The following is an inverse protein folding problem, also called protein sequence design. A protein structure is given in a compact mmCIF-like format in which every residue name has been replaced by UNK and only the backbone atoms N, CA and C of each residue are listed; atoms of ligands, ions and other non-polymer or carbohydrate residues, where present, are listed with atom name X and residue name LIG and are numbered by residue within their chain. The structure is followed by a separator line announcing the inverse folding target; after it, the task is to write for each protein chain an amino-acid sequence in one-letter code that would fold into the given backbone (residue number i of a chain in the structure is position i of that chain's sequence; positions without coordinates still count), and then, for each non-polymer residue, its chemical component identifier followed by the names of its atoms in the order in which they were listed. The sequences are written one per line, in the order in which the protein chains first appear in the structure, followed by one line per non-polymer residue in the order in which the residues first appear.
data_IF_966090020243
#
_entry.id   IF_966090020243
#
_cell.length_a   1.000
_cell.length_b   1.000
_cell.length_c   1.000
_cell.angle_alpha   90.00
_cell.angle_beta   90.00
_cell.angle_gamma   90.00
#
_symmetry.space_group_name_H-M   'P 1'
#
loop_
_entity.id
_entity.type
_entity.pdbx_description
1 polymer ?
#
# COMPACT_ATOMS: atom_id res chain seq x y z
N UNK A 1 -0.89 8.45 -8.05
CA UNK A 1 -1.70 7.89 -6.73
C UNK A 1 -1.19 6.88 -6.32
N UNK A 2 -1.09 6.16 -5.36
CA UNK A 2 -0.93 4.69 -5.03
C UNK A 2 -2.14 3.93 -4.84
N UNK A 3 -1.86 2.46 -5.34
CA UNK A 3 -3.21 1.82 -5.12
C UNK A 3 -3.10 1.32 -3.95
N UNK A 4 -4.16 1.23 -3.56
CA UNK A 4 -4.56 0.46 -2.33
C UNK A 4 -5.55 -0.49 -2.15
N UNK A 5 -5.50 -1.58 -1.03
CA UNK A 5 -6.02 -2.80 -0.93
C UNK A 5 -7.44 -2.80 -1.45
N UNK A 6 -7.94 -1.92 -0.80
CA UNK A 6 -9.70 -1.43 -1.40
C UNK A 6 -10.01 -1.37 -2.75
N UNK A 7 -9.09 -0.85 -3.28
CA UNK A 7 -8.52 0.12 -4.55
C UNK A 7 -8.87 -1.22 -6.01
N UNK A 8 -7.87 -2.73 -5.66
CA UNK A 8 -7.53 -3.38 -6.13
C UNK A 8 -8.82 -4.33 -7.35
N UNK A 9 -9.89 -4.53 -6.24
CA UNK A 9 -11.18 -4.81 -7.10
C UNK A 9 -11.82 -4.22 -7.80
N UNK A 10 -11.65 -2.94 -7.81
CA UNK A 10 -12.11 -1.89 -8.57
C UNK A 10 -11.50 -2.06 -10.20
N UNK A 11 -10.33 -1.80 -9.95
CA UNK A 11 -9.07 -1.60 -10.82
C UNK A 11 -9.08 -2.83 -11.70
N UNK A 12 -9.51 -3.95 -11.35
CA UNK A 12 -9.38 -5.17 -12.46
C UNK A 12 -10.77 -5.19 -12.81
N UNK A 13 -10.78 -5.84 -14.30
CA UNK A 13 -11.88 -5.82 -14.93
C UNK A 13 -13.01 -6.54 -14.64
N UNK A 14 -14.41 -6.55 -14.47
CA UNK A 14 -15.55 -7.40 -13.79
C UNK A 14 -15.17 -8.76 -14.90
N UNK A 15 -15.73 -9.88 -14.23
CA UNK A 15 -16.19 -10.67 -14.92
C UNK A 15 -14.41 -11.60 -15.47
N UNK A 16 -13.46 -11.18 -15.00
CA UNK A 16 -12.04 -11.83 -14.78
C UNK A 16 -11.65 -12.93 -13.70
N UNK A 17 -11.07 -13.76 -14.00
CA UNK A 17 -10.66 -14.20 -13.03
C UNK A 17 -10.14 -13.76 -11.90
N UNK A 18 -9.09 -12.75 -12.13
CA UNK A 18 -8.14 -12.09 -11.26
C UNK A 18 -9.69 -11.51 -9.92
N UNK A 19 -10.53 -10.61 -10.65
CA UNK A 19 -11.35 -9.88 -9.97
C UNK A 19 -12.36 -10.83 -9.34
N UNK A 20 -12.38 -12.21 -9.71
CA UNK A 20 -13.34 -13.07 -8.59
C UNK A 20 -12.57 -13.37 -7.78
N UNK A 21 -11.38 -13.50 -8.13
CA UNK A 21 -10.51 -13.75 -6.61
C UNK A 21 -10.27 -12.86 -5.74
N UNK A 22 -10.15 -11.15 -6.60
CA UNK A 22 -9.57 -10.74 -4.86
C UNK A 22 -11.19 -9.63 -4.61
N UNK A 23 -12.11 -10.02 -5.26
CA UNK A 23 -13.28 -9.12 -4.85
C UNK A 23 -13.60 -9.61 -3.45
N UNK A 24 -13.50 -10.69 -2.96
CA UNK A 24 -14.07 -11.42 -1.74
C UNK A 24 -13.27 -10.71 -0.11
N UNK A 25 -11.69 -10.12 -0.69
CA UNK A 25 -10.53 -9.53 -0.44
C UNK A 25 -11.09 -8.37 0.26
N UNK A 26 -11.15 -7.54 -0.15
CA UNK A 26 -11.20 -6.68 0.41
C UNK A 26 -12.72 -6.14 0.83
N UNK A 27 -12.50 -5.83 2.15
CA UNK A 27 -13.87 -4.70 3.26
C UNK A 27 -14.51 -4.17 2.62
N UNK A 28 -15.92 -4.08 2.62
CA UNK A 28 -16.43 -2.75 2.01
C UNK A 28 -16.93 -2.55 0.81
N UNK A 29 -16.07 -3.62 -0.21
CA UNK A 29 -16.39 -3.42 -1.71
C UNK A 29 -17.98 -3.64 -1.99
N UNK A 30 -18.13 -3.02 -3.13
CA UNK A 30 -20.00 -2.66 -3.65
C UNK A 30 -19.49 -3.19 -4.53
N UNK A 31 -19.68 -4.44 -5.50
CA UNK A 31 -20.35 -5.17 -5.92
C UNK A 31 -21.01 -4.16 -7.50
N UNK A 32 -22.31 -3.40 -7.10
CA UNK A 32 -22.63 -2.42 -7.86
C UNK A 32 -22.75 -0.65 -8.33
N UNK A 33 -21.33 -0.45 -7.32
CA UNK A 33 -20.30 0.13 -8.00
C UNK A 33 -18.93 -0.19 -8.87
N UNK A 34 -19.08 -0.81 -9.09
CA UNK A 34 -17.58 -1.35 -9.76
C UNK A 34 -17.48 -0.84 -11.15
N UNK A 35 -18.78 -0.91 -11.96
CA UNK A 35 -18.23 -0.13 -13.09
C UNK A 35 -17.92 1.35 -13.30
N UNK A 36 -18.57 1.95 -12.69
CA UNK A 36 -19.00 3.18 -12.94
C UNK A 36 -17.50 3.82 -12.41
N UNK A 37 -16.54 2.87 -11.26
CA UNK A 37 -15.60 3.08 -10.33
C UNK A 37 -14.31 2.89 -11.37
N UNK A 38 -14.56 1.80 -11.85
CA UNK A 38 -13.62 1.41 -12.93
C UNK A 38 -13.80 2.15 -14.02
N UNK A 39 -14.28 2.54 -14.54
CA UNK A 39 -14.44 3.30 -15.78
C UNK A 39 -13.85 4.69 -14.90
N UNK A 40 -13.62 5.57 -13.98
CA UNK A 40 -13.28 6.49 -13.40
C UNK A 40 -11.18 6.17 -13.31
N UNK A 41 -11.55 5.10 -12.85
CA UNK A 41 -9.91 4.68 -12.26
C UNK A 41 -9.08 4.47 -13.90
N UNK A 42 -9.47 4.12 -14.89
CA UNK A 42 -9.17 3.93 -16.22
C UNK A 42 -8.10 5.40 -16.56
N UNK A 43 -8.35 6.01 -16.41
CA UNK A 43 -7.73 7.57 -16.73
C UNK A 43 -6.82 8.39 -15.53
N UNK A 44 -6.60 7.29 -14.29
CA UNK A 44 -6.00 7.62 -13.23
C UNK A 44 -4.44 6.45 -13.46
N UNK A 45 -3.46 7.67 -13.65
CA UNK A 45 -1.89 6.75 -13.24
C UNK A 45 -1.61 6.32 -12.04
N UNK A 46 -2.58 5.17 -11.66
CA UNK A 46 -2.13 4.29 -10.18
C UNK A 46 -0.74 3.77 -10.78
N UNK A 47 0.09 3.48 -9.37
CA UNK A 47 1.06 2.92 -9.07
C UNK A 47 1.21 2.01 -7.72
N UNK A 48 2.17 0.97 -7.70
CA UNK A 48 1.94 0.24 -6.12
C UNK A 48 3.29 0.82 -5.70
N UNK A 49 3.87 1.60 -6.32
CA UNK A 49 5.13 1.66 -5.74
C UNK A 49 5.44 3.34 -6.46
N UNK A 50 5.80 4.24 -5.72
CA UNK A 50 6.44 5.38 -6.17
C UNK A 50 7.88 5.95 -5.22
N UNK A 51 8.48 6.24 -6.02
CA UNK A 51 10.26 6.56 -5.55
C UNK A 51 11.07 7.96 -6.70
N UNK A 52 11.34 8.78 -5.14
CA UNK A 52 12.69 9.74 -6.03
C UNK A 52 13.83 9.50 -6.41
N UNK A 53 13.78 8.08 -5.90
CA UNK A 53 15.40 7.60 -5.82
C UNK A 53 15.84 7.23 -4.48
N UNK A 54 15.39 7.67 -3.24
CA UNK A 54 16.15 7.61 -1.97
C UNK A 54 15.14 6.90 -1.53
N UNK A 55 13.60 7.46 -1.28
CA UNK A 55 12.81 6.40 -0.62
C UNK A 55 11.88 5.77 -1.22
N UNK A 56 10.94 5.01 -0.23
CA UNK A 56 9.91 4.06 -1.56
C UNK A 56 8.52 4.04 -0.72
N UNK A 57 7.59 5.08 -1.26
CA UNK A 57 6.24 4.99 -1.52
C UNK A 57 5.11 4.11 -1.53
N UNK A 58 4.62 3.01 -0.66
CA UNK A 58 4.15 1.74 -1.11
C UNK A 58 2.30 2.43 -0.32
N UNK A 59 1.46 1.58 -0.71
CA UNK A 59 0.06 1.61 0.14
C UNK A 59 0.48 1.02 1.71
N UNK A 60 1.18 -0.03 1.97
CA UNK A 60 0.97 -0.83 3.68
C UNK A 60 2.65 -1.15 3.80
N UNK A 61 3.39 -0.71 2.74
CA UNK A 61 5.07 -1.19 3.49
C UNK A 61 5.49 -2.25 2.91
N UNK A 62 6.86 -2.40 2.54
CA UNK A 62 7.51 -3.47 1.93
C UNK A 62 8.24 -4.00 3.29
N UNK A 63 7.79 -5.39 3.32
CA UNK A 63 8.58 -6.35 4.48
C UNK A 63 9.44 -7.20 3.54
N UNK A 64 10.38 -7.19 4.39
CA UNK A 64 11.83 -8.20 3.87
C UNK A 64 11.37 -9.53 2.90
N UNK A 65 10.76 -10.28 4.13
CA UNK A 65 10.51 -11.63 3.75
C UNK A 65 9.60 -11.45 2.48
N UNK A 66 8.51 -10.81 2.26
CA UNK A 66 7.99 -10.62 1.24
C UNK A 66 8.74 -10.32 -0.35
N UNK A 67 9.67 -8.82 0.05
CA UNK A 67 10.51 -8.76 -0.92
C UNK A 67 11.65 -9.91 -1.54
N UNK A 68 12.02 -10.70 -0.32
CA UNK A 68 12.81 -11.62 -0.99
C UNK A 68 12.07 -12.80 -1.60
N UNK A 69 10.84 -12.87 -1.42
CA UNK A 69 9.92 -14.21 -1.95
C UNK A 69 9.74 -13.56 -3.12
N UNK A 70 9.17 -12.22 -2.96
CA UNK A 70 8.55 -11.62 -4.79
C UNK A 70 9.56 -10.75 -5.65
N UNK A 71 10.22 -10.73 -5.32
CA UNK A 71 11.56 -9.40 -5.45
C UNK A 71 12.65 -10.41 -6.09
N UNK A 72 12.94 -11.34 -5.62
CA UNK A 72 14.12 -11.84 -5.11
C UNK A 72 14.94 -11.61 -4.33
N UNK A 73 15.42 -12.66 -3.74
CA UNK A 73 16.90 -12.51 -2.45
C UNK A 73 17.78 -11.78 -2.49
N UNK A 74 18.36 -11.25 -3.93
CA UNK A 74 19.00 -10.27 -4.03
C UNK A 74 18.12 -8.78 -3.97
N UNK A 75 17.05 -8.19 -4.01
CA UNK A 75 16.04 -7.01 -3.99
C UNK A 75 16.75 -5.92 -2.95
N UNK A 76 17.17 -6.34 -2.44
CA UNK A 76 18.08 -5.44 -0.95
C UNK A 76 19.07 -4.91 -1.77
N UNK A 77 19.76 -5.59 -2.50
CA UNK A 77 20.87 -5.06 -2.81
C UNK A 77 20.55 -3.83 -4.15
N UNK A 78 19.46 -3.96 -4.29
CA UNK A 78 18.75 -2.83 -5.75
C UNK A 78 18.93 -1.38 -5.83
N UNK A 79 19.12 -0.69 -6.78
CA UNK A 79 18.75 0.90 -6.58
C UNK A 79 17.25 0.80 -6.07
N UNK A 80 16.81 1.46 -5.60
CA UNK A 80 14.96 1.94 -4.76
C UNK A 80 14.19 1.76 -6.69
N UNK A 81 14.50 2.79 -7.13
CA UNK A 81 14.21 2.85 -8.00
C UNK A 81 13.74 1.28 -9.30
N UNK A 82 14.98 0.31 -8.98
CA UNK A 82 14.82 -0.60 -9.35
C UNK A 82 13.36 -1.85 -8.87
N UNK A 83 13.69 -1.65 -7.31
CA UNK A 83 12.09 -2.08 -6.11
C UNK A 83 10.99 -1.40 -6.37
N UNK A 84 10.63 -0.05 -7.45
CA UNK A 84 9.61 0.59 -7.24
C UNK A 84 8.97 -0.11 -8.86
N UNK A 85 9.67 0.05 -9.40
CA UNK A 85 9.90 -0.90 -10.83
C UNK A 85 9.17 -2.01 -11.45
N UNK A 86 9.74 -2.73 -10.21
CA UNK A 86 9.47 -4.23 -10.24
C UNK A 86 7.65 -4.34 -9.63
N UNK A 87 7.95 -3.46 -8.68
CA UNK A 87 6.06 -3.71 -7.81
C UNK A 87 5.06 -3.19 -9.15
N UNK A 88 5.99 -1.61 -9.97
CA UNK A 88 4.62 -1.11 -10.84
C UNK A 88 4.37 -2.09 -12.20
N UNK A 89 5.21 -3.23 -12.37
CA UNK A 89 5.13 -4.40 -13.39
C UNK A 89 3.69 -5.08 -12.91
N UNK A 90 3.74 -4.96 -11.77
CA UNK A 90 2.42 -5.97 -11.11
C UNK A 90 1.36 -5.62 -11.91
N UNK A 91 0.92 -4.33 -12.09
CA UNK A 91 0.05 -3.60 -12.56
C UNK A 91 -0.19 -3.98 -14.10
N UNK A 92 0.27 -4.19 -15.03
CA UNK A 92 0.67 -4.29 -16.14
C UNK A 92 0.01 -5.51 -16.66
N UNK A 93 -0.26 -6.62 -15.70
CA UNK A 93 -0.40 -7.67 -15.48
C UNK A 93 -1.69 -8.27 -15.00
N UNK A 94 -3.54 -8.46 -15.02
CA UNK A 94 -4.31 -8.91 -14.28
C UNK A 94 -3.51 -10.19 -13.00
N UNK A 95 -3.29 -11.04 -14.06
CA UNK A 95 -2.84 -12.28 -12.92
C UNK A 95 -1.65 -11.89 -12.20
N UNK A 96 -0.11 -11.03 -12.59
CA UNK A 96 0.34 -10.43 -11.58
C UNK A 96 0.00 -9.68 -10.15
N UNK A 97 -0.86 -8.62 -11.01
CA UNK A 97 -1.68 -8.41 -9.18
C UNK A 97 -2.59 -8.73 -8.39
N UNK A 98 -3.12 -9.83 -8.98
CA UNK A 98 -3.68 -10.90 -8.03
C UNK A 98 -2.65 -11.27 -6.88
N UNK A 99 -1.07 -11.84 -6.76
CA UNK A 99 -0.11 -11.97 -6.12
C UNK A 99 -0.24 -10.77 -5.06
N UNK A 100 -0.15 -9.51 -5.00
CA UNK A 100 0.00 -8.90 -3.52
C UNK A 100 -1.21 -8.44 -3.17
N UNK A 101 -2.35 -8.38 -4.17
CA UNK A 101 -3.74 -8.79 -2.83
C UNK A 101 -3.63 -10.04 -2.37
N UNK A 102 -3.46 -11.10 -2.93
CA UNK A 102 -3.77 -12.15 -1.84
C UNK A 102 -2.38 -12.59 -0.99
N UNK A 103 -1.54 -12.04 -0.46
CA UNK A 103 -0.51 -12.14 0.28
C UNK A 103 -0.98 -11.46 1.77
N UNK A 104 -1.57 -12.00 2.04
CA UNK A 104 -2.41 -11.37 3.38
C UNK A 104 -1.39 -11.71 4.51
N UNK A 105 -1.40 -11.13 5.91
CA UNK A 105 -0.35 -11.30 6.90
C UNK A 105 -2.01 -11.70 7.73
N UNK A 106 -0.80 -12.69 8.68
CA UNK A 106 -1.54 -12.82 9.98
C UNK A 106 -2.76 -11.55 10.57
N UNK A 107 -2.22 -10.31 11.06
CA UNK A 107 -2.85 -9.06 11.59
C UNK A 107 -4.23 -8.95 10.57
N UNK A 108 -4.49 -9.32 9.53
CA UNK A 108 -5.05 -9.06 8.63
C UNK A 108 -6.12 -9.89 8.43
N UNK A 109 -5.98 -11.35 9.05
CA UNK A 109 -6.81 -12.54 9.15
C UNK A 109 -6.10 -13.54 7.91
N UNK A 110 -5.17 -13.08 7.28
CA UNK A 110 -4.24 -14.18 6.11
C UNK A 110 -3.43 -15.13 6.98
N UNK A 111 -2.45 -15.62 6.42
CA UNK A 111 -1.65 -16.82 6.95
C UNK A 111 -0.20 -16.70 6.12
N UNK A 112 0.21 -15.84 5.48
CA UNK A 112 1.14 -15.63 4.63
C UNK A 112 1.89 -14.22 5.02
N UNK A 113 2.94 -14.05 4.32
CA UNK A 113 3.73 -12.80 4.65
C UNK A 113 3.17 -11.67 4.06
N UNK A 114 2.88 -10.50 4.57
CA UNK A 114 1.70 -9.75 4.10
C UNK A 114 2.54 -8.43 2.83
N UNK A 115 2.21 -8.25 2.08
CA UNK A 115 2.23 -7.64 0.82
C UNK A 115 2.15 -6.15 0.96
N UNK A 116 2.98 -5.72 0.35
CA UNK A 116 3.00 -3.78 0.05
C UNK A 116 1.52 -3.31 -0.19
N UNK A 117 0.34 -4.21 0.25
CA UNK A 117 -1.01 -3.27 -0.24
C UNK A 117 -1.47 -4.34 1.81
N UNK A 118 -1.21 -4.67 2.02
CA UNK A 118 -2.23 -5.47 3.65
C UNK A 118 -0.93 -4.94 4.60
N UNK A 119 0.02 -5.04 4.59
CA UNK A 119 1.35 -4.93 5.72
C UNK A 119 0.38 -4.19 6.95
N UNK A 120 0.18 -4.94 8.10
CA UNK A 120 -0.16 -4.05 9.10
C UNK A 120 1.29 -3.35 10.24
N UNK A 121 1.05 -2.07 10.64
CA UNK A 121 1.94 -1.62 11.33
C UNK A 121 2.91 -2.42 12.24
N UNK A 122 2.31 -3.40 13.19
CA UNK A 122 3.02 -4.54 13.82
C UNK A 122 3.47 -5.74 13.19
N UNK A 123 3.36 -5.95 12.03
CA UNK A 123 3.97 -6.67 11.11
C UNK A 123 4.92 -5.74 10.38
N UNK A 124 5.22 -4.76 10.05
CA UNK A 124 6.03 -4.11 9.71
C UNK A 124 7.19 -3.54 11.21
N UNK A 125 6.64 -3.84 12.10
CA UNK A 125 7.99 -3.68 12.88
C UNK A 125 8.44 -4.77 13.08
N UNK A 126 8.33 -6.12 13.05
CA UNK A 126 8.76 -7.55 13.11
C UNK A 126 9.71 -7.76 11.71
N UNK A 127 9.03 -7.30 10.38
CA UNK A 127 9.85 -7.32 9.16
C UNK A 127 9.99 -6.34 8.25
N UNK A 128 9.50 -5.59 8.50
CA UNK A 128 9.58 -4.26 7.95
C UNK A 128 11.37 -3.97 7.31
N UNK A 129 11.49 -3.40 5.68
CA UNK A 129 12.73 -3.07 5.11
C UNK A 129 13.15 -2.15 5.79
N UNK A 130 14.25 -2.06 6.61
CA UNK A 130 14.67 -0.79 7.51
C UNK A 130 16.08 -0.56 7.00
N UNK A 131 16.55 -1.37 5.48
CA UNK A 131 17.55 -0.69 4.40
C UNK A 131 16.92 0.44 3.71
N UNK A 132 15.26 0.64 4.04
CA UNK A 132 14.86 1.61 2.59
C UNK A 132 14.05 2.71 3.92
N UNK A 133 14.49 3.93 3.47
CA UNK A 133 13.20 5.12 4.11
C UNK A 133 12.15 4.37 3.43
N UNK A 134 10.90 4.29 4.27
CA UNK A 134 9.67 4.03 3.30
C UNK A 134 8.28 5.21 4.32
N UNK A 135 7.73 5.37 3.30
CA UNK A 135 6.43 6.00 3.55
C UNK A 135 5.24 5.03 3.01
N UNK A 136 4.34 4.72 3.81
CA UNK A 136 3.56 3.72 4.26
C UNK A 136 1.89 4.78 4.48
N UNK A 137 0.54 4.30 4.24
CA UNK A 137 -0.62 4.77 4.89
C UNK A 137 -1.47 3.42 5.84
N UNK A 138 -1.85 2.86 5.28
CA UNK A 138 -3.00 1.50 5.47
C UNK A 138 -3.28 0.97 7.09
N UNK A 139 -2.61 1.31 7.88
CA UNK A 139 -3.00 1.10 9.50
C UNK A 139 -2.91 2.69 10.00
N UNK A 140 -4.17 2.72 10.53
CA UNK A 140 -4.66 4.15 10.91
C UNK A 140 -3.53 4.66 12.24
N UNK A 141 -3.13 5.68 11.77
CA UNK A 141 -2.05 6.16 13.02
C UNK A 141 -3.23 7.88 13.54
N UNK A 142 -2.75 7.93 14.82
CA UNK A 142 -3.36 9.28 15.47
C UNK A 142 -2.55 10.73 14.65
N UNK A 143 -1.62 10.59 14.33
CA UNK A 143 -0.68 11.64 13.99
C UNK A 143 0.03 10.62 12.99
N UNK A 144 0.84 11.92 12.11
CA UNK A 144 2.23 11.34 11.05
C UNK A 144 3.01 11.44 12.33
N UNK A 145 4.02 10.27 11.95
CA UNK A 145 4.96 9.34 12.80
C UNK A 145 5.57 8.72 12.39
N UNK A 146 7.03 8.60 12.64
CA UNK A 146 8.83 8.05 12.21
C UNK A 146 8.24 6.95 13.54
N UNK A 147 8.75 5.88 12.73
CA UNK A 147 9.04 4.33 13.63
C UNK A 147 9.51 3.10 12.30
N UNK A 148 10.66 2.74 12.61
CA UNK A 148 11.15 1.85 12.03
C UNK A 148 11.74 1.82 10.70
N UNK A 149 12.43 2.95 10.68
CA UNK A 149 12.51 3.99 9.46
C UNK A 149 11.85 3.94 8.14
N UNK A 150 10.05 4.29 8.91
CA UNK A 150 9.43 4.26 7.59
C UNK A 150 8.34 5.18 8.58
N UNK A 151 8.09 6.27 7.45
CA UNK A 151 6.96 7.32 7.71
C UNK A 151 5.42 6.44 7.63
N UNK A 152 4.24 6.67 8.61
CA UNK A 152 3.47 6.10 8.81
C UNK A 152 2.57 7.41 9.11
N UNK A 153 1.05 7.40 7.68
CA UNK A 153 0.75 8.37 7.05
C UNK A 153 -0.89 8.70 7.23
N UNK A 154 -1.19 7.24 7.68
CA UNK A 154 -2.99 7.18 7.67
C UNK A 154 -3.19 8.00 8.68
N UNK A 155 -3.43 9.19 8.54
CA UNK A 155 -4.16 10.12 9.55
C UNK A 155 -5.60 10.32 9.43
N UNK A 156 -6.15 9.93 8.15
CA UNK A 156 -7.76 10.53 7.77
C UNK A 156 -8.53 9.29 8.30
N UNK A 157 -8.12 7.88 8.75
CA UNK A 157 -9.32 7.25 8.48
C UNK A 157 -10.03 7.15 9.99
N UNK A 158 -11.20 6.57 9.77
CA UNK A 158 -12.32 6.84 11.09
C UNK A 158 -12.86 5.19 11.56
N UNK A 159 -13.74 5.57 12.74
CA UNK A 159 -13.96 4.39 13.12
C UNK A 159 -15.35 4.13 12.41
N UNK A 160 -16.15 2.81 12.74
CA UNK A 160 -17.35 2.38 11.64
C UNK A 160 -18.48 3.35 11.65
N UNK A 161 -18.52 4.52 13.15
CA UNK A 161 -19.50 5.26 13.41
C UNK A 161 -18.91 6.66 12.79
N UNK A 162 -17.67 7.17 12.01
CA UNK A 162 -17.56 8.06 11.10
C UNK A 162 -16.55 8.93 12.54
N UNK A 163 -15.88 8.30 13.92
CA UNK A 163 -15.75 9.24 14.83
C UNK A 163 -13.79 8.97 14.11
N UNK A 164 -13.06 10.38 13.92
CA UNK A 164 -11.63 10.48 12.94
C UNK A 164 -10.94 9.42 14.17
N UNK A 165 -9.53 8.89 14.05
CA UNK A 165 -8.79 8.12 14.62
C UNK A 165 -7.56 9.30 14.41
N UNK A 166 -7.13 9.34 13.42
CA UNK A 166 -5.72 10.80 13.03
C UNK A 166 -6.39 12.19 13.47
N UNK A 167 -5.29 12.55 13.66
CA UNK A 167 -5.73 14.22 13.39
C UNK A 167 -5.60 14.69 12.04
N UNK A 168 -5.78 14.21 10.95
CA UNK A 168 -5.46 14.57 9.39
C UNK A 168 -4.40 15.28 9.19
N UNK A 169 -3.41 15.32 9.55
CA UNK A 169 -2.01 15.83 9.38
C UNK A 169 -1.16 14.75 8.40
N UNK A 170 -0.53 15.77 7.89
CA UNK A 170 -0.12 15.22 6.24
C UNK A 170 1.66 15.15 6.35
N UNK A 171 1.77 14.19 5.57
CA UNK A 171 3.24 14.34 5.61
C UNK A 171 4.08 15.33 4.16
N UNK A 172 4.82 16.34 4.16
CA UNK A 172 5.92 17.06 3.09
C UNK A 172 7.04 16.25 3.09
N UNK A 173 7.08 16.19 1.67
CA UNK A 173 8.50 15.98 1.59
C UNK A 173 9.18 16.92 1.10
N UNK A 174 10.60 17.40 1.16
CA UNK A 174 11.14 18.66 0.13
C UNK A 174 12.74 18.59 0.06
N UNK A 175 13.60 19.16 -0.40
CA UNK A 175 14.46 19.14 -0.28
C UNK A 175 15.32 19.13 1.32
N UNK A 176 14.35 19.62 2.08
CA UNK A 176 15.02 19.94 3.38
C UNK A 176 14.67 18.24 4.30
N UNK A 177 14.07 17.27 3.66
CA UNK A 177 13.32 16.32 4.01
C UNK A 177 11.63 16.55 4.57
N UNK A 178 12.23 15.01 5.54
CA UNK A 178 10.17 14.66 5.80
C UNK A 178 10.18 16.45 6.80
N UNK A 179 8.84 16.81 6.74
CA UNK A 179 7.93 17.30 7.99
C UNK A 179 6.48 16.79 8.08
N UNK A 180 6.08 16.69 8.90
CA UNK A 180 4.21 16.60 9.73
C UNK A 180 3.77 17.85 9.43
N UNK A 181 3.00 17.81 8.87
CA UNK A 181 2.00 19.72 8.54
C UNK A 181 0.64 19.12 8.67
N UNK A 182 0.34 19.54 10.00
CA UNK A 182 -1.19 19.98 10.53
C UNK A 182 -1.90 20.05 9.56
N UNK A 183 -3.32 19.61 9.47
CA UNK A 183 -4.34 20.60 8.91
C UNK A 183 -5.07 21.45 10.20
N UNK A 184 -4.84 22.58 9.41
CA UNK A 184 -5.12 23.44 10.02
C UNK A 184 -6.91 23.78 10.02
N UNK A 185 -7.02 23.51 11.32
CA UNK A 185 -8.43 23.45 11.77
C UNK A 185 -9.17 24.97 11.35
#
# INVERSE_FOLDING_TARGET
PLLGNHDVPYFLKQGSTSYARVRAMASGFKPGAHRRVHELMQDIPFHLAWTDGNILATHAGLTRAWGRRRLGVDYMNKPVGEIADRLNQMLLHPTSMVVPMLDIGPARGGAGTPSPLWCDRGEFAEDGDMCLTQVVGHTPVPTVLLEYDAWFCDTFSTMSDGTPIGDGSLLMYSESGFYPVPLLG
#
